data_IF_123463972889
#
_entry.id   IF_123463972889
#
_cell.length_a   1.000
_cell.length_b   1.000
_cell.length_c   1.000
_cell.angle_alpha   90.00
_cell.angle_beta   90.00
_cell.angle_gamma   90.00
#
_symmetry.space_group_name_H-M   'P 1'
#
loop_
_entity.id
_entity.type
_entity.pdbx_description
1 polymer ?
#
# COMPACT_ATOMS: atom_id res chain seq x y z
N UNK A 1 -0.18 4.08 -19.56
CA UNK A 1 0.34 2.27 -19.36
C UNK A 1 1.48 1.97 -19.40
N UNK A 2 2.03 2.57 -18.09
CA UNK A 2 3.78 2.74 -18.32
C UNK A 2 4.37 2.58 -17.25
N UNK A 3 3.90 2.81 -15.66
CA UNK A 3 4.79 2.67 -14.65
C UNK A 3 4.54 1.05 -14.40
N UNK A 4 3.85 0.67 -14.64
CA UNK A 4 3.92 -0.87 -13.85
C UNK A 4 4.76 -1.53 -14.91
N UNK A 5 5.14 -1.11 -15.90
CA UNK A 5 6.51 -1.69 -16.94
C UNK A 5 7.69 -1.58 -15.95
N UNK A 6 7.92 -0.51 -15.96
CA UNK A 6 9.42 0.36 -15.28
C UNK A 6 9.66 -0.71 -13.79
N UNK A 7 8.50 -0.97 -13.04
CA UNK A 7 8.68 -1.62 -11.71
C UNK A 7 9.01 -2.98 -11.88
N UNK A 8 8.58 -3.44 -13.19
CA UNK A 8 9.09 -5.29 -13.12
C UNK A 8 10.68 -5.32 -13.16
N UNK A 9 11.70 -4.40 -13.02
CA UNK A 9 13.17 -4.73 -12.93
C UNK A 9 13.09 -4.91 -11.21
N UNK A 10 12.22 -4.57 -11.17
CA UNK A 10 12.79 -4.67 -9.56
C UNK A 10 11.92 -5.50 -8.92
N UNK A 11 12.61 -6.89 -7.40
CA UNK A 11 11.97 -7.67 -7.15
C UNK A 11 10.76 -7.73 -6.64
N UNK A 12 9.71 -8.66 -6.91
CA UNK A 12 8.43 -8.72 -6.35
C UNK A 12 8.49 -9.26 -4.99
N UNK A 13 8.40 -8.66 -3.84
CA UNK A 13 8.28 -9.41 -1.97
C UNK A 13 7.31 -9.56 -1.91
N UNK A 14 6.27 -9.35 -2.26
CA UNK A 14 4.53 -9.39 -1.92
C UNK A 14 3.69 -9.43 -2.72
N UNK A 15 2.86 -10.13 -3.27
CA UNK A 15 1.29 -10.16 -4.15
C UNK A 15 0.16 -10.49 -3.25
N UNK A 16 -0.39 -10.13 -3.75
CA UNK A 16 -1.79 -10.12 -2.59
C UNK A 16 -2.65 -9.62 -3.79
N UNK A 17 -4.08 -10.20 -3.08
CA UNK A 17 -5.40 -9.37 -3.82
C UNK A 17 -5.64 -7.82 -3.44
N UNK A 18 -4.79 -7.38 -2.82
CA UNK A 18 -5.27 -5.89 -2.33
C UNK A 18 -3.90 -5.09 -2.23
N UNK A 19 -2.59 -5.59 -2.56
CA UNK A 19 -1.38 -5.15 -2.57
C UNK A 19 -0.28 -5.85 -3.42
N UNK A 20 0.38 -5.26 -4.35
CA UNK A 20 1.60 -5.75 -4.79
C UNK A 20 3.15 -4.65 -4.44
N UNK A 21 4.14 -5.48 -3.61
CA UNK A 21 5.56 -5.05 -3.21
C UNK A 21 6.14 -5.18 -3.86
N UNK A 22 7.18 -4.39 -4.18
CA UNK A 22 8.54 -4.39 -4.69
C UNK A 22 9.67 -3.62 -3.95
N UNK A 23 10.72 -4.32 -3.95
CA UNK A 23 12.10 -3.90 -3.32
C UNK A 23 12.63 -3.35 -4.34
N UNK A 24 12.82 -1.76 -3.94
CA UNK A 24 13.93 -1.08 -4.72
C UNK A 24 15.02 -0.76 -3.90
N UNK A 25 15.62 -1.11 -3.15
CA UNK A 25 16.63 -1.24 -1.93
C UNK A 25 18.32 -1.64 -3.27
N UNK A 26 17.75 -1.85 -4.37
CA UNK A 26 19.20 -1.89 -5.30
C UNK A 26 19.43 -0.83 -5.63
N UNK A 27 18.12 0.30 -5.59
CA UNK A 27 18.55 1.39 -6.03
C UNK A 27 18.68 2.70 -5.23
N UNK A 28 17.48 2.46 -4.13
CA UNK A 28 17.26 3.28 -2.57
C UNK A 28 16.86 2.42 -1.70
N UNK A 29 17.84 2.25 -0.58
CA UNK A 29 18.06 1.76 0.26
C UNK A 29 17.39 1.37 1.09
N UNK A 30 16.27 0.39 1.79
CA UNK A 30 15.28 0.56 2.78
C UNK A 30 14.54 0.57 2.17
N UNK A 31 14.04 1.25 0.92
CA UNK A 31 12.75 1.59 0.22
C UNK A 31 12.08 0.28 -0.26
N UNK A 32 10.43 0.57 -0.07
CA UNK A 32 9.92 -0.39 -1.28
C UNK A 32 8.72 0.60 -2.02
N UNK A 33 8.41 0.09 -3.10
CA UNK A 33 6.82 0.47 -3.80
C UNK A 33 5.94 -0.32 -3.37
N UNK A 34 4.62 0.23 -3.08
CA UNK A 34 3.79 -0.63 -2.79
C UNK A 34 2.27 -0.22 -3.76
N UNK A 35 1.98 -0.68 -4.61
CA UNK A 35 0.61 -0.61 -5.33
C UNK A 35 -0.34 -1.32 -4.14
N UNK A 36 -1.36 -0.44 -3.96
CA UNK A 36 -2.88 -0.77 -2.95
C UNK A 36 -3.18 -0.75 -4.35
N UNK A 37 -4.38 -2.33 -4.32
CA UNK A 37 -5.70 -1.86 -5.37
C UNK A 37 -6.88 -2.83 -4.56
N UNK A 38 -7.70 -2.78 -5.59
CA UNK A 38 -9.10 -3.34 -5.45
C UNK A 38 -10.01 -2.01 -4.50
N UNK A 39 -10.82 -3.30 -3.84
CA UNK A 39 -11.75 -2.39 -2.71
C UNK A 39 -11.60 -2.57 -1.72
N UNK A 40 -11.30 -2.04 -0.58
CA UNK A 40 -10.75 -2.46 0.57
C UNK A 40 -12.17 -2.47 1.29
N UNK A 41 -12.42 -3.22 2.64
CA UNK A 41 -13.57 -3.80 3.37
C UNK A 41 -13.40 -4.53 4.76
N UNK A 42 -13.83 -3.91 5.67
CA UNK A 42 -13.81 -4.46 7.06
C UNK A 42 -14.03 -5.91 6.45
N UNK A 43 -15.28 -5.69 6.29
CA UNK A 43 -15.85 -7.46 5.98
C UNK A 43 -15.81 -7.93 5.49
N UNK A 44 -14.23 -8.24 4.18
CA UNK A 44 -13.74 -9.02 3.97
C UNK A 44 -12.26 -9.45 4.51
N UNK A 45 -12.52 -10.86 5.28
CA UNK A 45 -11.53 -11.40 5.88
C UNK A 45 -10.40 -11.71 5.60
N UNK A 46 -9.68 -11.58 3.86
CA UNK A 46 -8.92 -11.49 3.28
C UNK A 46 -8.36 -10.25 2.95
N UNK A 47 -8.67 -9.12 3.26
CA UNK A 47 -8.62 -7.75 3.59
C UNK A 47 -7.53 -7.62 4.59
N UNK A 48 -8.02 -7.69 6.00
CA UNK A 48 -7.75 -7.57 7.22
C UNK A 48 -6.18 -8.55 7.28
N UNK A 49 -6.67 -9.75 6.51
CA UNK A 49 -5.51 -10.99 6.78
C UNK A 49 -4.23 -10.26 6.26
N UNK A 50 -4.20 -9.92 4.47
CA UNK A 50 -3.60 -9.38 3.71
C UNK A 50 -2.68 -7.94 4.29
N UNK A 51 -3.93 -6.71 5.26
CA UNK A 51 -3.44 -5.42 5.64
C UNK A 51 -2.14 -6.12 6.92
N UNK A 52 -3.01 -7.45 7.69
CA UNK A 52 -2.07 -7.52 9.11
C UNK A 52 -0.48 -7.78 8.62
N UNK A 53 -0.19 -8.67 7.40
CA UNK A 53 0.91 -9.39 7.25
C UNK A 53 1.66 -8.28 6.41
N UNK A 54 1.17 -7.58 5.71
CA UNK A 54 2.15 -6.55 5.43
C UNK A 54 2.97 -5.44 6.00
N UNK A 55 2.54 -4.68 7.01
CA UNK A 55 3.70 -4.50 8.19
C UNK A 55 4.65 -5.57 8.60
N UNK A 56 4.35 -6.75 8.70
CA UNK A 56 5.51 -7.62 9.16
C UNK A 56 7.07 -7.62 8.09
N UNK A 57 6.08 -7.15 6.45
CA UNK A 57 7.78 -7.02 5.66
C UNK A 57 8.87 -5.90 6.25
N UNK A 58 7.92 -4.88 6.61
CA UNK A 58 8.98 -3.53 7.02
C UNK A 58 9.75 -4.07 7.98
N UNK A 59 9.18 -4.74 8.93
CA UNK A 59 10.50 -5.53 9.93
C UNK A 59 11.37 -6.34 9.31
N UNK A 60 10.90 -7.01 8.68
CA UNK A 60 11.70 -8.82 8.10
C UNK A 60 12.38 -8.18 6.94
N UNK A 61 12.40 -6.60 6.03
CA UNK A 61 13.04 -6.50 5.30
C UNK A 61 13.79 -5.19 5.36
N UNK A 62 13.70 -4.83 6.61
CA UNK A 62 14.10 -3.19 7.44
C UNK A 62 13.92 -2.39 6.34
N UNK A 63 12.93 -1.76 6.37
CA UNK A 63 12.35 -1.25 5.24
C UNK A 63 12.12 0.12 6.50
N UNK A 64 12.51 1.61 5.70
CA UNK A 64 12.25 2.58 6.43
C UNK A 64 11.14 3.47 5.44
N UNK A 65 11.22 3.46 4.14
CA UNK A 65 10.47 3.97 3.23
C UNK A 65 9.99 3.43 2.00
N UNK A 66 8.34 3.82 2.01
CA UNK A 66 7.57 3.66 1.48
C UNK A 66 6.99 4.50 0.54
N UNK A 67 6.78 4.27 -0.87
CA UNK A 67 6.45 4.86 -1.76
C UNK A 67 5.18 4.24 -2.13
N UNK A 68 3.99 4.82 -2.33
CA UNK A 68 2.75 4.05 -2.50
C UNK A 68 1.94 4.45 -3.60
N UNK A 69 1.43 4.03 -4.34
CA UNK A 69 0.54 4.18 -5.18
C UNK A 69 -1.08 3.75 -5.22
N UNK A 70 -1.92 4.72 -4.77
CA UNK A 70 -3.03 3.92 -4.61
C UNK A 70 -4.00 4.31 -6.25
N UNK A 71 -3.46 4.83 -7.03
CA UNK A 71 -3.76 4.26 -8.43
C UNK A 71 -5.05 3.57 -9.10
N UNK A 72 -4.99 2.03 -8.35
CA UNK A 72 -5.65 0.86 -8.14
C UNK A 72 -6.72 1.17 -7.55
N UNK A 73 -6.32 1.50 -6.29
CA UNK A 73 -7.30 1.67 -4.99
C UNK A 73 -9.12 2.23 -5.57
N UNK A 74 -10.02 1.53 -5.46
CA UNK A 74 -11.20 1.85 -6.16
C UNK A 74 -12.21 3.19 -5.29
N UNK A 75 -12.13 2.28 -3.82
CA UNK A 75 -13.14 3.37 -2.86
C UNK A 75 -12.00 2.90 -1.32
N UNK A 76 -12.29 3.84 -0.09
CA UNK A 76 -11.91 3.36 1.15
C UNK A 76 -12.94 3.93 1.77
N UNK A 77 -13.43 3.43 2.57
CA UNK A 77 -14.52 4.20 3.84
C UNK A 77 -14.28 4.69 5.17
N UNK A 78 -14.49 5.61 5.59
CA UNK A 78 -13.90 5.92 6.83
C UNK A 78 -14.10 4.87 7.82
N UNK A 79 -14.80 4.41 8.14
CA UNK A 79 -14.17 2.58 8.53
C UNK A 79 -12.91 2.05 8.65
N UNK A 80 -12.63 1.79 7.30
CA UNK A 80 -11.18 1.63 6.27
C UNK A 80 -10.09 1.95 6.97
N UNK A 81 -10.04 3.45 6.44
CA UNK A 81 -9.49 4.61 7.02
C UNK A 81 -9.11 4.64 8.66
N UNK A 82 -9.94 4.57 9.34
CA UNK A 82 -10.01 4.66 11.18
C UNK A 82 -9.29 2.76 11.36
N UNK A 83 -9.69 1.91 10.51
CA UNK A 83 -8.94 0.54 10.86
C UNK A 83 -7.63 1.03 10.49
N UNK A 84 -7.34 1.71 9.23
CA UNK A 84 -5.87 1.32 8.93
C UNK A 84 -4.73 2.25 9.84
N UNK A 85 -5.75 3.49 10.29
CA UNK A 85 -4.64 4.25 11.13
C UNK A 85 -4.71 3.63 12.55
N UNK A 86 -5.45 2.79 12.76
CA UNK A 86 -4.99 1.93 14.46
C UNK A 86 -4.44 0.81 14.49
N UNK A 87 -4.18 0.22 13.02
CA UNK A 87 -3.74 -1.15 13.18
C UNK A 87 -2.60 -1.18 11.98
N UNK A 88 -2.68 -0.37 10.60
CA UNK A 88 -1.58 -0.81 9.72
C UNK A 88 -0.70 -0.11 10.16
N UNK A 89 -0.91 1.96 9.94
CA UNK A 89 0.22 2.90 9.93
C UNK A 89 0.52 2.63 11.86
N UNK A 90 0.36 2.04 12.55
CA UNK A 90 0.09 2.56 14.06
C UNK A 90 1.24 1.04 13.69
N UNK A 91 1.46 -0.16 13.67
CA UNK A 91 2.16 -1.38 13.41
C UNK A 91 3.06 -1.30 12.21
N UNK A 92 3.03 -0.53 11.11
CA UNK A 92 4.10 -0.33 10.13
C UNK A 92 4.90 0.66 10.88
N UNK A 93 4.78 1.71 11.82
CA UNK A 93 5.48 2.40 12.24
C UNK A 93 6.35 1.73 13.29
N UNK A 94 5.54 0.57 14.32
CA UNK A 94 6.24 0.41 15.60
C UNK A 94 7.06 -0.74 14.89
N UNK A 95 7.02 -1.20 13.30
CA UNK A 95 8.45 -1.90 12.60
C UNK A 95 9.23 -1.22 12.01
N UNK A 96 9.39 0.11 12.34
CA UNK A 96 10.49 0.82 11.91
C UNK A 96 10.25 1.49 10.65
N UNK A 97 8.99 1.37 9.99
CA UNK A 97 9.24 2.81 8.65
C UNK A 97 8.46 3.79 9.32
N UNK A 98 9.48 4.84 8.32
CA UNK A 98 10.00 6.07 9.37
C UNK A 98 9.04 7.44 7.76
N UNK A 99 8.53 7.02 6.88
CA UNK A 99 8.35 7.38 5.85
C UNK A 99 7.53 6.93 4.80
N UNK A 100 6.01 7.43 4.81
CA UNK A 100 5.06 7.13 3.05
C UNK A 100 4.85 8.02 2.75
N UNK A 101 5.70 8.16 1.19
CA UNK A 101 5.28 9.22 0.34
C UNK A 101 3.98 8.15 -0.81
N UNK A 102 3.34 8.98 -1.07
CA UNK A 102 1.71 8.40 -1.76
C UNK A 102 1.91 9.36 -3.11
N UNK A 103 2.29 8.71 -3.80
CA UNK A 103 2.25 9.28 -5.58
C UNK A 103 0.61 10.11 -5.75
N UNK A 104 -0.16 9.55 -6.01
CA UNK A 104 -1.59 10.27 -5.88
C UNK A 104 -2.37 9.80 -4.76
N UNK A 105 -2.87 10.88 -3.56
CA UNK A 105 -3.50 10.40 -3.07
C UNK A 105 -5.18 10.95 -3.52
N UNK A 106 -5.43 11.80 -4.56
CA UNK A 106 -6.97 12.30 -5.01
C UNK A 106 -7.76 10.94 -5.74
N UNK A 107 -6.68 9.44 -5.95
CA UNK A 107 -6.89 8.33 -6.77
C UNK A 107 -8.20 7.99 -5.64
N UNK A 108 -7.77 7.98 -4.12
CA UNK A 108 -8.52 7.09 -3.21
C UNK A 108 -10.33 8.49 -2.93
N UNK A 109 -10.00 9.24 -2.98
CA UNK A 109 -11.32 10.49 -2.98
C UNK A 109 -11.65 10.43 -3.66
N UNK A 110 -11.94 10.50 -5.02
CA UNK A 110 -13.21 10.43 -5.68
C UNK A 110 -13.02 10.29 -7.56
N UNK A 111 -13.92 9.20 -7.79
CA UNK A 111 -14.54 8.76 -9.10
C UNK A 111 -16.33 8.80 -8.78
N UNK A 112 -16.57 10.23 -7.74
CA UNK A 112 -17.98 10.26 -8.00
C UNK A 112 -18.30 11.45 -9.13
N UNK A 113 -18.12 11.09 -10.46
CA UNK A 113 -18.26 11.96 -11.47
C UNK A 113 -20.45 11.63 -11.44
N UNK A 114 -20.38 13.54 -11.62
CA UNK A 114 -21.43 14.00 -11.28
C UNK A 114 -22.51 13.37 -12.35
N UNK A 115 -23.80 12.50 -12.11
CA UNK A 115 -24.75 12.39 -13.24
C UNK A 115 -24.90 13.30 -12.89
N UNK A 116 -24.96 14.56 -14.06
CA UNK A 116 -26.73 14.93 -14.42
C UNK A 116 -26.86 15.36 -15.94
#
# INVERSE_FOLDING_TARGET
MTEQADLQKYPKIYSGKYAEIYDLSSELPHTIFAFWKGFFQISDRNFLKEMSETPKLIKNKNVKICISDHSYLKVVSSEVLNWLHNNWYKNSSAYGLLLELSIDTQSAKKKHRNYF
#
